data_IF_087602609769
#
_entry.id   IF_087602609769
#
_cell.length_a   1.000
_cell.length_b   1.000
_cell.length_c   1.000
_cell.angle_alpha   90.00
_cell.angle_beta   90.00
_cell.angle_gamma   90.00
#
_symmetry.space_group_name_H-M   'P 1'
#
loop_
_entity.id
_entity.type
_entity.pdbx_description
1 polymer ?
#
# COMPACT_ATOMS: atom_id res chain seq x y z
N UNK A 1 -45.78 36.23 23.61
CA UNK A 1 -45.73 37.67 23.91
C UNK A 1 -45.74 38.33 22.80
N UNK A 2 -46.17 38.69 21.68
CA UNK A 2 -46.56 40.40 21.35
C UNK A 2 -45.22 41.00 21.11
N UNK A 3 -45.03 40.86 19.29
CA UNK A 3 -46.30 41.90 18.85
C UNK A 3 -46.06 43.41 18.95
N UNK A 4 -45.62 43.96 17.18
CA UNK A 4 -46.43 45.17 16.77
C UNK A 4 -45.60 46.22 16.47
N UNK A 5 -45.38 46.62 16.41
CA UNK A 5 -46.39 47.82 14.64
C UNK A 5 -45.04 48.79 14.56
N UNK A 6 -45.57 49.41 13.24
CA UNK A 6 -46.26 49.71 12.10
C UNK A 6 -45.29 51.16 11.91
N UNK A 7 -45.39 50.70 10.18
CA UNK A 7 -46.01 52.13 9.53
C UNK A 7 -45.76 53.56 9.51
N UNK A 8 -45.50 54.72 8.33
CA UNK A 8 -46.13 55.27 7.58
C UNK A 8 -45.09 56.23 6.87
N UNK A 9 -44.66 56.25 5.64
CA UNK A 9 -45.66 56.50 4.68
C UNK A 9 -46.03 58.32 4.76
N UNK A 10 -45.31 59.38 3.48
CA UNK A 10 -45.89 60.00 2.88
C UNK A 10 -44.75 61.05 2.78
N UNK A 11 -44.27 61.44 1.28
CA UNK A 11 -45.11 62.40 -0.23
C UNK A 11 -44.04 63.57 -0.18
N UNK A 12 -43.98 63.40 -1.88
CA UNK A 12 -43.81 64.73 -2.65
C UNK A 12 -43.10 65.91 -2.05
N UNK A 13 -42.16 66.55 -2.80
CA UNK A 13 -42.56 67.56 -3.62
C UNK A 13 -41.44 67.89 -4.74
N UNK A 14 -41.71 67.94 -5.80
CA UNK A 14 -41.04 68.31 -6.96
C UNK A 14 -40.90 70.06 -7.17
N UNK A 15 -39.59 70.66 -7.61
CA UNK A 15 -39.64 71.90 -8.65
C UNK A 15 -38.52 71.68 -9.45
N UNK A 16 -38.60 71.25 -10.75
CA UNK A 16 -37.78 72.35 -11.89
C UNK A 16 -36.34 72.54 -12.27
N UNK A 17 -35.55 72.10 -12.92
CA UNK A 17 -35.28 72.14 -14.05
C UNK A 17 -33.71 73.60 -13.58
N UNK A 18 -32.90 72.57 -13.92
CA UNK A 18 -31.83 73.58 -14.58
C UNK A 18 -30.85 72.60 -15.32
N UNK A 19 -30.79 73.32 -16.83
CA UNK A 19 -29.51 72.08 -17.82
C UNK A 19 -28.29 72.28 -17.06
N UNK A 20 -27.51 71.79 -17.36
CA UNK A 20 -26.14 71.49 -17.24
C UNK A 20 -25.45 70.62 -18.18
N UNK A 21 -24.58 70.76 -18.90
CA UNK A 21 -23.73 69.88 -19.96
C UNK A 21 -22.85 68.81 -19.30
N UNK A 22 -23.96 67.65 -20.35
CA UNK A 22 -22.79 66.17 -19.60
C UNK A 22 -21.49 66.16 -20.34
N UNK A 23 -20.69 66.25 -19.59
CA UNK A 23 -19.30 65.69 -19.83
C UNK A 23 -19.12 64.24 -19.84
N UNK A 24 -18.97 63.53 -20.62
CA UNK A 24 -19.18 61.74 -20.61
C UNK A 24 -17.77 61.69 -20.08
N UNK A 25 -17.36 61.44 -19.45
CA UNK A 25 -16.21 60.37 -18.51
C UNK A 25 -16.48 58.81 -19.32
N UNK A 26 -15.53 58.86 -20.04
CA UNK A 26 -15.25 57.15 -20.29
C UNK A 26 -14.45 56.59 -18.84
N UNK A 27 -14.75 56.12 -18.50
CA UNK A 27 -13.88 55.16 -17.25
C UNK A 27 -13.86 54.10 -17.79
N UNK A 28 -12.35 53.90 -18.41
CA UNK A 28 -12.15 52.59 -18.71
C UNK A 28 -11.89 51.76 -17.62
N UNK A 29 -12.96 50.99 -17.22
CA UNK A 29 -11.97 49.75 -16.20
C UNK A 29 -11.29 48.68 -16.81
N UNK A 30 -9.67 49.07 -16.97
CA UNK A 30 -8.76 48.11 -16.64
C UNK A 30 -8.87 47.15 -16.03
N UNK A 31 -9.48 45.96 -16.67
CA UNK A 31 -9.49 44.72 -16.23
C UNK A 31 -8.07 44.06 -16.07
N UNK A 32 -7.40 44.39 -14.67
CA UNK A 32 -6.01 43.58 -14.32
C UNK A 32 -6.35 42.45 -14.28
N UNK A 33 -5.75 41.35 -15.01
CA UNK A 33 -5.89 40.04 -15.15
C UNK A 33 -4.83 39.54 -14.18
N UNK A 34 -5.49 39.37 -13.10
CA UNK A 34 -4.18 38.99 -12.25
C UNK A 34 -3.82 37.43 -13.27
N UNK A 35 -2.48 37.39 -12.62
CA UNK A 35 -1.61 36.57 -13.69
C UNK A 35 -2.07 35.40 -13.03
N UNK A 36 -2.56 34.31 -13.50
CA UNK A 36 -2.80 32.61 -13.39
C UNK A 36 -1.52 32.11 -13.00
N UNK A 37 -0.92 32.11 -11.67
CA UNK A 37 0.10 30.97 -11.46
C UNK A 37 -0.15 29.77 -12.45
N UNK A 38 0.47 29.36 -13.38
CA UNK A 38 0.27 28.04 -13.89
C UNK A 38 1.06 27.58 -12.41
N UNK A 39 0.55 26.60 -11.24
CA UNK A 39 1.19 25.53 -10.64
C UNK A 39 2.22 25.37 -11.96
N UNK A 40 3.29 24.95 -12.02
CA UNK A 40 4.01 24.28 -12.93
C UNK A 40 4.18 22.96 -12.00
N UNK A 41 3.70 21.89 -12.40
CA UNK A 41 4.08 20.86 -11.50
C UNK A 41 5.57 20.13 -11.67
N UNK A 42 5.80 19.88 -10.57
CA UNK A 42 6.90 19.26 -10.37
C UNK A 42 7.07 17.75 -11.72
N UNK A 43 8.11 18.19 -12.68
CA UNK A 43 8.31 17.05 -13.74
C UNK A 43 9.59 16.39 -13.33
N UNK A 44 9.07 14.70 -13.32
CA UNK A 44 10.37 13.85 -13.13
C UNK A 44 10.99 13.75 -14.45
N UNK A 45 12.58 14.27 -14.26
CA UNK A 45 13.28 14.42 -15.55
C UNK A 45 13.61 13.08 -16.14
N UNK A 46 13.60 11.88 -14.99
CA UNK A 46 14.12 10.35 -15.29
C UNK A 46 12.82 9.85 -15.11
N UNK A 47 12.41 8.73 -16.27
CA UNK A 47 11.53 7.31 -16.22
C UNK A 47 12.32 6.83 -14.69
N UNK A 48 10.82 6.41 -13.95
CA UNK A 48 11.02 6.24 -12.74
C UNK A 48 11.73 4.16 -12.85
N UNK A 49 12.41 4.01 -11.97
CA UNK A 49 14.03 2.48 -12.04
C UNK A 49 12.58 1.44 -12.07
N UNK A 50 13.04 0.69 -12.88
CA UNK A 50 12.22 -0.75 -12.55
C UNK A 50 13.01 -1.79 -11.67
N UNK A 51 12.42 -1.35 -10.29
CA UNK A 51 13.16 -1.96 -9.39
C UNK A 51 11.80 -3.43 -8.30
N UNK A 52 10.53 -3.00 -8.94
CA UNK A 52 9.53 -3.57 -8.76
C UNK A 52 8.45 -4.55 -9.74
N UNK A 53 9.24 -5.16 -10.36
CA UNK A 53 8.56 -5.40 -11.37
C UNK A 53 7.30 -6.81 -11.10
N UNK A 54 7.55 -7.24 -10.50
CA UNK A 54 6.58 -8.01 -9.41
C UNK A 54 6.47 -7.15 -7.79
N UNK A 55 5.54 -7.57 -7.18
CA UNK A 55 5.00 -7.03 -5.73
C UNK A 55 6.49 -7.07 -4.78
N UNK A 56 6.86 -6.21 -4.02
CA UNK A 56 7.44 -6.57 -3.11
C UNK A 56 7.43 -7.29 -1.81
N UNK A 57 8.40 -8.14 -1.50
CA UNK A 57 8.75 -8.99 -0.85
C UNK A 57 9.49 -8.78 0.57
N UNK A 58 8.96 -8.84 1.80
CA UNK A 58 10.46 -8.60 2.96
C UNK A 58 9.27 -8.62 4.33
N UNK A 59 9.95 -7.93 5.14
CA UNK A 59 9.51 -7.61 6.28
C UNK A 59 9.70 -6.25 7.43
N UNK A 60 8.99 -5.99 7.77
CA UNK A 60 8.70 -4.78 8.27
C UNK A 60 8.53 -4.49 9.88
N UNK A 61 9.00 -3.77 10.39
CA UNK A 61 9.22 -4.03 12.16
C UNK A 61 8.14 -3.77 12.91
N UNK A 62 7.04 -2.92 12.06
CA UNK A 62 6.01 -1.64 12.84
C UNK A 62 4.87 -2.57 13.66
N UNK A 63 4.29 -3.56 13.16
CA UNK A 63 3.23 -4.36 13.58
C UNK A 63 3.13 -5.25 14.80
N UNK A 64 4.50 -5.83 15.12
CA UNK A 64 5.05 -6.10 15.92
C UNK A 64 5.47 -5.83 17.29
N UNK A 65 6.16 -4.68 16.85
CA UNK A 65 7.20 -4.35 17.30
C UNK A 65 7.23 -2.44 17.81
N UNK A 66 6.40 -1.77 17.32
CA UNK A 66 6.31 -0.30 17.22
C UNK A 66 7.72 0.30 17.37
N UNK A 67 7.51 0.79 17.93
CA UNK A 67 8.75 1.84 18.28
C UNK A 67 9.88 1.05 19.41
N UNK A 68 9.38 0.00 19.70
CA UNK A 68 10.73 -1.06 20.70
C UNK A 68 11.29 -1.67 19.68
N UNK A 69 12.06 -1.05 18.51
CA UNK A 69 13.52 -1.27 17.98
C UNK A 69 14.41 -0.40 18.27
N UNK A 70 15.55 -1.86 18.41
CA UNK A 70 16.93 -1.66 18.40
C UNK A 70 17.89 -2.15 17.01
N UNK A 71 19.07 -2.49 16.94
CA UNK A 71 19.96 -2.78 15.84
C UNK A 71 20.18 -4.55 15.75
N UNK A 72 19.93 -5.01 17.31
CA UNK A 72 20.63 -6.65 17.97
C UNK A 72 19.00 -6.84 17.34
N UNK A 73 17.61 -6.20 17.17
CA UNK A 73 16.34 -6.53 16.92
C UNK A 73 16.30 -7.25 15.31
N UNK A 74 17.03 -5.98 14.96
CA UNK A 74 17.07 -6.14 13.29
C UNK A 74 17.86 -6.78 12.63
N UNK A 75 19.06 -6.99 13.54
CA UNK A 75 19.99 -8.43 13.05
C UNK A 75 19.52 -9.81 12.91
N UNK A 76 18.70 -9.46 14.29
CA UNK A 76 17.78 -11.18 14.25
C UNK A 76 16.67 -11.17 13.60
N UNK A 77 15.90 -10.49 12.89
CA UNK A 77 15.35 -10.86 11.75
C UNK A 77 15.79 -11.12 10.78
N UNK A 78 16.84 -10.25 10.25
CA UNK A 78 17.38 -10.41 9.38
C UNK A 78 18.03 -12.15 9.04
N UNK A 79 18.52 -12.50 9.78
CA UNK A 79 18.75 -14.22 10.12
C UNK A 79 17.90 -15.04 10.36
N UNK A 80 16.95 -14.74 10.56
CA UNK A 80 15.61 -15.44 10.85
C UNK A 80 15.59 -15.87 8.97
N UNK A 81 14.93 -14.68 8.65
CA UNK A 81 14.89 -14.57 6.97
C UNK A 81 15.73 -15.11 6.36
N UNK A 82 16.79 -15.06 6.55
CA UNK A 82 17.99 -15.86 5.86
C UNK A 82 17.79 -17.48 5.68
N UNK A 83 17.50 -17.95 7.30
CA UNK A 83 17.54 -19.05 7.87
C UNK A 83 16.26 -19.70 7.91
N UNK A 84 15.01 -18.98 7.54
CA UNK A 84 13.58 -19.85 7.73
C UNK A 84 13.42 -20.53 6.78
N UNK A 85 13.75 -20.31 5.51
CA UNK A 85 13.41 -20.84 4.17
C UNK A 85 12.68 -19.27 3.51
N UNK A 86 12.15 -18.30 4.21
CA UNK A 86 11.56 -17.21 3.67
C UNK A 86 12.58 -16.65 2.57
N UNK A 87 13.99 -16.11 2.41
CA UNK A 87 14.50 -15.95 1.49
C UNK A 87 14.25 -16.54 0.35
N UNK A 88 14.73 -18.24 0.52
CA UNK A 88 14.10 -18.88 -0.50
C UNK A 88 13.09 -18.89 -1.52
N UNK A 89 11.74 -18.70 -0.16
CA UNK A 89 10.70 -18.30 -0.96
C UNK A 89 10.57 -16.94 -1.91
N UNK A 90 11.20 -15.67 -2.06
CA UNK A 90 11.47 -14.52 -2.24
C UNK A 90 11.68 -13.69 -1.63
N UNK A 91 11.27 -13.30 -0.06
CA UNK A 91 11.20 -12.33 0.40
C UNK A 91 12.82 -11.42 0.42
N UNK A 92 13.11 -10.74 0.45
CA UNK A 92 14.06 -9.85 0.55
C UNK A 92 14.48 -8.56 1.22
N UNK A 93 13.37 -7.72 1.63
CA UNK A 93 13.38 -6.43 2.13
C UNK A 93 13.52 -6.83 3.59
N UNK A 94 14.55 -6.43 4.55
CA UNK A 94 14.28 -6.21 5.78
C UNK A 94 14.53 -4.52 5.82
N UNK A 95 13.03 -3.82 6.46
CA UNK A 95 12.75 -2.57 6.65
C UNK A 95 12.49 -2.18 7.91
N UNK A 96 13.20 -1.17 8.57
CA UNK A 96 13.03 -0.49 9.96
C UNK A 96 12.06 0.56 9.47
N UNK A 97 10.83 0.33 10.58
CA UNK A 97 9.84 1.40 10.08
C UNK A 97 10.04 2.63 11.22
N UNK A 98 9.15 3.09 11.73
CA UNK A 98 9.01 4.69 12.42
C UNK A 98 10.55 4.24 13.63
N UNK A 99 10.54 5.39 14.29
CA UNK A 99 11.48 5.55 15.63
C UNK A 99 12.90 5.01 15.65
N UNK A 100 13.30 5.21 14.49
CA UNK A 100 15.07 4.90 14.35
C UNK A 100 15.39 5.97 14.44
N UNK A 101 15.25 7.38 14.22
CA UNK A 101 15.26 8.51 13.96
C UNK A 101 15.78 9.31 15.42
N UNK A 102 16.85 9.80 15.59
CA UNK A 102 16.77 11.20 17.66
C UNK A 102 16.34 12.31 16.90
N UNK A 103 17.17 13.15 15.77
CA UNK A 103 17.67 14.20 15.74
C UNK A 103 18.04 14.55 14.31
N UNK A 104 18.71 15.91 14.04
CA UNK A 104 19.06 16.45 13.23
C UNK A 104 20.30 16.83 13.90
N UNK A 105 21.64 16.79 13.23
CA UNK A 105 22.54 17.32 13.25
C UNK A 105 22.99 18.82 13.04
N UNK A 106 23.67 19.57 13.14
CA UNK A 106 24.04 21.02 12.55
C UNK A 106 24.11 20.92 11.90
N UNK A 107 24.58 20.71 10.97
CA UNK A 107 24.20 20.15 9.42
C UNK A 107 23.18 20.25 8.63
N UNK A 108 21.72 19.64 9.33
CA UNK A 108 20.81 19.11 9.30
C UNK A 108 20.56 17.80 9.13
N UNK A 109 21.52 17.33 8.70
CA UNK A 109 21.56 15.08 8.78
C UNK A 109 20.51 14.74 9.27
N UNK A 110 20.05 13.60 9.32
CA UNK A 110 19.29 12.86 10.43
C UNK A 110 20.42 12.08 10.79
N UNK A 111 20.19 11.60 12.42
CA UNK A 111 20.83 10.97 13.06
C UNK A 111 19.86 9.78 13.63
N UNK A 112 20.11 8.19 13.77
CA UNK A 112 20.00 7.66 14.11
C UNK A 112 19.80 7.94 15.63
N UNK A 113 18.97 7.33 16.60
CA UNK A 113 19.22 7.25 17.74
C UNK A 113 20.52 6.58 18.04
N UNK A 114 21.53 6.46 18.71
CA UNK A 114 22.85 6.19 18.85
C UNK A 114 22.61 5.08 20.34
N UNK A 115 21.91 5.25 21.41
CA UNK A 115 21.46 4.07 21.80
C UNK A 115 20.63 2.36 21.62
N UNK A 116 20.04 2.85 20.40
CA UNK A 116 19.35 1.60 19.83
C UNK A 116 20.08 0.95 18.62
N UNK A 117 20.94 2.33 17.66
CA UNK A 117 21.41 1.97 16.72
C UNK A 117 23.00 1.82 17.05
N UNK A 118 24.02 1.92 17.60
CA UNK A 118 25.45 2.11 18.30
C UNK A 118 26.08 1.76 17.30
N UNK A 119 26.08 1.04 16.14
CA UNK A 119 26.41 0.60 15.15
C UNK A 119 26.44 1.61 13.92
N UNK A 120 25.64 2.59 13.84
CA UNK A 120 24.88 3.08 13.03
C UNK A 120 23.94 2.36 11.77
N UNK A 121 23.28 2.95 11.21
CA UNK A 121 22.63 2.15 9.83
C UNK A 121 22.99 2.16 9.00
N UNK A 122 24.29 2.71 8.73
CA UNK A 122 25.13 1.70 7.51
C UNK A 122 25.56 0.43 7.69
N UNK A 123 26.61 0.49 9.01
CA UNK A 123 26.49 -0.51 9.54
C UNK A 123 25.71 -2.08 9.59
N UNK A 124 24.69 -1.92 9.69
CA UNK A 124 23.29 -2.46 10.04
C UNK A 124 22.43 -2.62 8.58
N UNK A 125 22.61 -2.19 7.55
CA UNK A 125 22.74 -2.07 6.10
C UNK A 125 23.64 -3.07 5.59
N UNK A 126 24.54 -2.88 5.73
CA UNK A 126 25.71 -4.20 5.67
C UNK A 126 25.96 -4.80 5.88
N UNK A 127 25.00 -5.18 7.34
CA UNK A 127 25.11 -6.82 7.90
C UNK A 127 24.05 -7.30 7.44
N UNK A 128 22.86 -6.24 6.86
CA UNK A 128 21.40 -7.26 5.99
C UNK A 128 22.35 -8.04 4.62
N UNK A 129 22.41 -6.87 3.61
CA UNK A 129 23.36 -7.20 2.45
C UNK A 129 24.23 -8.07 2.65
N UNK A 130 25.08 -8.41 3.41
CA UNK A 130 26.10 -9.47 4.06
C UNK A 130 24.89 -11.07 4.24
N UNK A 131 23.64 -10.78 4.43
CA UNK A 131 23.05 -11.93 4.10
C UNK A 131 22.35 -12.11 3.04
N UNK A 132 22.50 -11.32 1.76
CA UNK A 132 21.84 -11.13 0.74
C UNK A 132 20.49 -10.85 0.56
N UNK A 133 19.91 -10.05 1.69
CA UNK A 133 19.06 -9.26 1.82
C UNK A 133 19.20 -7.86 1.05
N UNK A 134 17.87 -6.91 1.18
CA UNK A 134 17.91 -5.99 0.97
C UNK A 134 17.38 -4.87 2.12
N UNK A 135 17.84 -3.64 2.18
CA UNK A 135 17.67 -3.34 3.95
C UNK A 135 16.68 -1.58 3.52
N UNK A 136 15.77 -1.71 4.20
CA UNK A 136 14.61 -0.26 4.31
C UNK A 136 14.89 0.59 5.45
N UNK A 137 14.37 1.32 5.02
CA UNK A 137 13.81 2.67 6.13
C UNK A 137 12.55 3.04 6.08
N UNK A 138 11.99 4.05 7.33
CA UNK A 138 11.21 4.73 6.96
C UNK A 138 11.33 6.26 7.20
N UNK A 139 11.00 7.17 6.81
CA UNK A 139 10.92 8.65 6.14
C UNK A 139 9.16 9.03 6.87
N UNK A 140 9.09 10.36 6.27
CA UNK A 140 7.93 11.12 6.54
C UNK A 140 7.96 12.29 5.76
N UNK A 141 6.80 12.58 4.82
CA UNK A 141 6.48 13.71 4.13
C UNK A 141 6.44 15.07 4.51
N UNK A 142 6.15 14.68 6.00
CA UNK A 142 5.96 15.89 7.11
C UNK A 142 7.29 16.32 8.04
N UNK A 143 7.22 17.19 8.59
CA UNK A 143 7.80 18.11 9.80
C UNK A 143 8.39 16.94 10.70
N UNK A 144 7.09 16.41 11.06
CA UNK A 144 7.59 15.00 11.93
C UNK A 144 7.16 13.64 11.33
N UNK A 145 7.31 12.76 12.03
CA UNK A 145 6.95 10.96 12.11
C UNK A 145 6.30 11.23 12.50
N UNK A 146 4.71 9.86 12.36
CA UNK A 146 3.57 9.38 13.19
C UNK A 146 3.94 9.19 14.69
N UNK A 147 5.34 8.95 14.99
CA UNK A 147 6.16 8.83 16.50
C UNK A 147 6.63 10.19 16.99
N UNK A 148 6.41 11.16 16.17
CA UNK A 148 7.03 12.47 16.87
C UNK A 148 8.98 12.26 16.35
N UNK A 149 9.12 11.25 15.24
CA UNK A 149 10.46 11.78 15.45
C UNK A 149 10.95 12.99 14.27
N UNK A 150 11.75 13.74 14.06
CA UNK A 150 12.25 14.07 12.48
C UNK A 150 11.45 13.87 11.33
N UNK A 151 10.81 14.34 10.63
CA UNK A 151 10.62 13.87 9.32
C UNK A 151 11.57 13.96 7.73
N UNK A 152 11.12 14.44 6.68
CA UNK A 152 12.23 14.63 5.52
C UNK A 152 11.72 16.38 5.22
N UNK A 153 10.21 16.87 5.64
CA UNK A 153 10.19 18.23 5.26
C UNK A 153 10.90 19.09 4.79
N UNK A 154 11.63 19.64 4.02
CA UNK A 154 12.33 20.68 3.37
C UNK A 154 13.95 19.99 3.26
N UNK A 155 13.83 18.35 3.50
CA UNK A 155 15.37 17.86 3.88
C UNK A 155 15.31 16.93 2.73
N UNK A 156 14.42 16.43 1.89
CA UNK A 156 14.08 15.16 1.08
C UNK A 156 15.78 14.99 -0.24
N UNK A 157 16.17 16.27 -0.19
CA UNK A 157 17.31 15.80 -1.07
C UNK A 157 18.59 15.81 -0.03
N UNK A 158 18.55 16.17 0.92
CA UNK A 158 19.79 15.43 2.18
C UNK A 158 19.66 14.33 2.33
N UNK A 159 18.65 13.96 2.79
CA UNK A 159 17.69 12.80 3.19
C UNK A 159 18.06 11.81 2.37
N UNK A 160 17.78 11.75 1.33
CA UNK A 160 17.70 10.90 -0.18
C UNK A 160 19.64 10.62 0.05
N UNK A 161 20.16 11.49 -0.45
CA UNK A 161 21.81 11.32 -0.31
C UNK A 161 22.65 10.46 1.04
N UNK A 162 21.88 10.96 2.09
CA UNK A 162 22.14 10.07 3.03
C UNK A 162 21.69 8.58 2.96
N UNK A 163 20.82 8.45 3.24
CA UNK A 163 20.18 7.15 2.52
C UNK A 163 20.73 6.50 1.71
N UNK A 164 21.11 6.90 0.26
CA UNK A 164 22.21 6.19 -0.44
C UNK A 164 23.03 6.31 -0.12
N UNK A 165 24.18 6.83 0.60
CA UNK A 165 25.40 6.82 1.46
C UNK A 165 25.39 5.30 2.49
N UNK A 166 24.20 5.35 2.61
CA UNK A 166 24.08 3.93 3.86
C UNK A 166 23.42 2.82 3.29
N UNK A 167 23.95 3.13 1.87
CA UNK A 167 23.12 1.55 0.97
C UNK A 167 21.69 1.05 1.42
N UNK A 168 20.41 2.30 1.67
CA UNK A 168 18.88 2.07 1.71
C UNK A 168 18.83 1.39 0.24
N UNK A 169 17.67 0.31 0.16
CA UNK A 169 17.57 -0.13 -1.18
C UNK A 169 15.85 0.23 -0.91
N UNK A 170 15.29 0.62 0.08
CA UNK A 170 13.72 0.86 -0.08
C UNK A 170 13.27 2.14 1.04
N UNK A 171 12.71 2.90 0.91
CA UNK A 171 11.70 4.03 1.82
C UNK A 171 10.45 3.73 1.57
N UNK A 172 9.86 3.41 2.72
CA UNK A 172 8.74 3.63 3.25
C UNK A 172 8.66 5.08 3.93
N UNK A 173 7.45 5.99 3.20
CA UNK A 173 7.75 7.50 2.86
C UNK A 173 6.19 8.24 3.38
N UNK A 174 6.05 8.03 4.58
CA UNK A 174 4.73 8.35 5.26
C UNK A 174 4.09 10.11 5.19
N UNK A 175 2.69 9.98 5.77
CA UNK A 175 1.94 11.27 5.86
C UNK A 175 1.45 11.93 6.63
N UNK A 176 2.23 11.61 8.29
CA UNK A 176 2.36 12.57 9.34
C UNK A 176 2.83 13.88 8.99
N UNK A 177 2.10 14.76 10.03
CA UNK A 177 2.75 16.38 10.18
C UNK A 177 2.99 17.13 9.16
N UNK A 178 2.05 16.70 7.79
CA UNK A 178 2.57 17.37 6.57
C UNK A 178 1.71 18.63 6.46
N UNK A 179 0.72 19.00 7.76
CA UNK A 179 0.31 20.26 7.64
C UNK A 179 -1.15 20.27 6.07
N UNK A 180 -0.50 21.59 5.30
CA UNK A 180 -1.25 21.97 4.01
C UNK A 180 -0.51 21.53 3.00
N UNK A 181 0.40 20.55 3.08
CA UNK A 181 0.68 20.29 2.14
C UNK A 181 0.37 19.44 0.93
N UNK A 182 0.37 19.47 -0.22
CA UNK A 182 -0.19 18.92 -1.45
C UNK A 182 0.80 17.34 -1.44
N UNK A 183 0.18 15.95 -1.41
CA UNK A 183 0.39 14.91 -1.30
C UNK A 183 1.17 14.09 -2.92
N UNK A 184 0.82 15.00 -3.92
CA UNK A 184 1.66 14.70 -5.13
C UNK A 184 2.82 15.21 -5.24
N UNK A 185 2.62 16.65 -5.06
CA UNK A 185 4.06 17.27 -4.85
C UNK A 185 4.87 16.99 -3.79
N UNK A 186 4.34 16.62 -2.72
CA UNK A 186 5.30 15.96 -1.59
C UNK A 186 6.25 14.43 -2.03
N UNK A 187 5.43 13.91 -2.34
CA UNK A 187 5.99 12.09 -2.58
C UNK A 187 6.86 12.69 -4.20
N UNK A 188 6.41 13.36 -5.02
CA UNK A 188 7.41 13.64 -6.24
C UNK A 188 8.63 14.14 -5.82
N UNK A 189 8.91 15.40 -5.08
CA UNK A 189 9.70 16.05 -4.28
C UNK A 189 10.82 14.82 -3.72
N UNK A 190 10.05 13.61 -3.02
CA UNK A 190 11.17 12.67 -2.40
C UNK A 190 11.79 11.72 -3.49
N UNK A 191 10.56 11.32 -4.47
CA UNK A 191 11.07 11.24 -5.65
C UNK A 191 12.18 11.33 -6.68
N UNK A 192 12.08 12.64 -6.94
CA UNK A 192 13.09 12.98 -6.97
C UNK A 192 14.31 13.18 -6.47
N UNK A 193 14.82 13.33 -5.26
CA UNK A 193 15.66 13.29 -4.91
C UNK A 193 16.36 11.79 -4.32
N UNK A 194 15.64 10.85 -4.61
CA UNK A 194 15.68 9.48 -4.43
C UNK A 194 16.59 9.13 -5.70
N UNK A 195 15.71 9.70 -6.89
CA UNK A 195 16.23 9.05 -8.20
C UNK A 195 17.82 10.13 -8.26
N UNK A 196 18.09 11.51 -8.09
CA UNK A 196 19.36 11.78 -7.72
C UNK A 196 20.38 11.43 -7.05
N UNK A 197 19.47 10.85 -6.00
CA UNK A 197 20.69 10.24 -4.55
C UNK A 197 21.74 9.78 -5.15
N UNK A 198 21.98 9.26 -6.52
CA UNK A 198 23.34 7.83 -7.12
C UNK A 198 23.08 6.46 -6.71
N UNK A 199 21.64 6.03 -6.16
CA UNK A 199 21.26 4.90 -6.00
C UNK A 199 19.87 4.51 -6.14
N UNK A 200 19.21 3.60 -6.73
CA UNK A 200 18.11 2.84 -6.54
C UNK A 200 17.36 2.84 -5.62
N UNK A 201 16.42 3.22 -5.13
CA UNK A 201 15.34 2.80 -3.90
C UNK A 201 14.12 2.73 -4.69
N UNK A 202 13.48 1.85 -4.06
CA UNK A 202 11.79 1.33 -4.27
C UNK A 202 11.68 2.50 -3.00
N UNK A 203 10.12 3.30 -3.80
CA UNK A 203 9.69 4.29 -2.92
C UNK A 203 7.92 3.79 -2.81
N UNK A 204 8.36 3.31 -1.65
CA UNK A 204 6.60 2.76 -0.91
C UNK A 204 5.83 4.25 -0.23
N UNK A 205 4.81 4.34 -1.30
CA UNK A 205 4.05 5.73 -0.85
C UNK A 205 3.06 5.39 0.09
N UNK A 206 3.15 6.34 1.16
CA UNK A 206 1.89 6.14 2.57
C UNK A 206 1.36 6.95 3.19
N UNK A 207 0.33 7.48 2.04
CA UNK A 207 -0.53 8.86 2.91
C UNK A 207 -2.00 7.30 2.87
N UNK A 208 -1.96 6.56 2.98
CA UNK A 208 -3.66 5.71 3.74
C UNK A 208 -4.36 5.37 2.26
N UNK A 209 -4.45 6.28 1.47
CA UNK A 209 -5.42 6.37 0.43
C UNK A 209 -6.00 7.03 0.58
N UNK A 210 -5.47 8.38 0.93
CA UNK A 210 -6.48 9.43 1.41
C UNK A 210 -6.31 10.76 0.60
N UNK A 211 -5.34 10.76 0.11
CA UNK A 211 -5.59 11.79 -1.59
C UNK A 211 -5.30 10.67 -2.86
N UNK A 212 -6.30 9.69 -3.07
CA UNK A 212 -6.60 9.36 -4.01
C UNK A 212 -4.94 8.71 -4.86
N UNK A 213 -3.84 7.91 -3.99
CA UNK A 213 -2.62 7.93 -4.92
C UNK A 213 -2.55 7.22 -6.45
N UNK A 214 -3.89 6.01 -6.21
CA UNK A 214 -4.16 5.56 -7.67
C UNK A 214 -4.03 6.30 -8.60
N UNK A 215 -4.35 7.52 -8.57
CA UNK A 215 -4.42 8.62 -9.70
C UNK A 215 -3.12 8.87 -10.14
N UNK A 216 -2.33 9.84 -9.37
CA UNK A 216 -0.97 10.14 -9.42
C UNK A 216 0.35 9.21 -8.75
N UNK A 217 0.38 7.88 -8.54
CA UNK A 217 2.02 7.81 -7.72
C UNK A 217 2.07 7.01 -8.74
N UNK A 218 1.78 6.38 -9.64
CA UNK A 218 2.32 5.14 -10.90
C UNK A 218 3.03 5.84 -11.16
N UNK A 219 3.64 7.07 -11.56
CA UNK A 219 5.10 7.16 -11.83
C UNK A 219 6.06 8.05 -10.75
N UNK A 220 5.72 8.25 -9.98
CA UNK A 220 6.14 8.72 -8.60
C UNK A 220 6.74 7.35 -7.77
N UNK A 221 6.03 6.84 -7.02
CA UNK A 221 6.54 5.39 -6.44
C UNK A 221 6.37 4.49 -6.94
N UNK A 222 6.60 3.00 -6.42
CA UNK A 222 6.10 1.58 -7.10
C UNK A 222 5.24 0.84 -5.98
N UNK A 223 5.07 1.16 -5.17
CA UNK A 223 3.63 0.65 -4.62
C UNK A 223 3.29 1.46 -3.42
N UNK A 224 1.61 1.85 -3.38
CA UNK A 224 1.26 2.88 -2.23
C UNK A 224 -0.02 2.35 -1.66
N UNK A 225 -0.15 2.66 -0.31
CA UNK A 225 -1.51 2.39 0.69
C UNK A 225 -2.53 3.07 -0.03
N UNK A 226 -3.44 2.20 0.12
CA UNK A 226 -4.98 1.93 -0.15
C UNK A 226 -5.75 2.28 1.23
N UNK A 227 -5.28 2.03 2.39
CA UNK A 227 -5.88 2.26 3.23
C UNK A 227 -5.50 2.67 4.50
N UNK A 228 -5.99 3.01 5.78
CA UNK A 228 -5.81 3.26 6.86
C UNK A 228 -4.69 1.49 7.48
N UNK A 229 -4.03 1.84 8.13
CA UNK A 229 -3.53 0.82 9.11
C UNK A 229 -4.02 -1.02 9.36
N UNK A 230 -3.82 -1.87 8.93
CA UNK A 230 -4.24 -3.19 9.42
C UNK A 230 -3.57 -3.51 10.30
N UNK A 231 -4.36 -4.27 12.10
CA UNK A 231 -4.06 -5.25 12.76
C UNK A 231 -4.44 -6.36 12.82
N UNK A 232 -4.52 -6.76 13.64
CA UNK A 232 -3.97 -8.38 13.49
C UNK A 232 -5.68 -8.66 13.99
N UNK A 233 -6.71 -8.41 13.15
CA UNK A 233 -8.05 -8.72 13.60
C UNK A 233 -8.68 -9.39 11.96
N UNK A 234 -9.48 -10.26 12.01
CA UNK A 234 -10.16 -10.90 10.99
C UNK A 234 -11.33 -9.75 10.48
N UNK A 235 -11.78 -9.02 11.46
CA UNK A 235 -12.70 -8.01 10.89
C UNK A 235 -12.50 -7.05 12.29
N UNK A 236 -13.26 -5.97 12.06
CA UNK A 236 -13.14 -4.57 13.02
C UNK A 236 -12.45 -3.45 12.36
N UNK A 237 -12.41 -2.40 13.45
CA UNK A 237 -12.06 -1.05 13.28
C UNK A 237 -11.59 -0.64 14.52
N UNK A 238 -10.37 -0.17 14.97
CA UNK A 238 -9.92 -0.12 15.68
C UNK A 238 -8.99 1.53 15.46
N UNK A 239 -9.79 3.01 16.51
CA UNK A 239 -8.67 4.15 15.66
C UNK A 239 -9.13 4.61 14.15
N UNK A 240 -7.67 4.80 13.66
CA UNK A 240 -7.36 3.99 12.21
C UNK A 240 -7.36 3.46 11.78
N UNK A 241 -6.97 2.01 12.32
CA UNK A 241 -6.69 1.10 11.66
C UNK A 241 -7.85 0.07 11.53
N UNK A 242 -7.89 -1.04 10.42
CA UNK A 242 -8.97 -1.69 10.23
C UNK A 242 -8.86 -3.36 9.99
N UNK A 243 -9.51 -4.27 10.93
CA UNK A 243 -9.17 -5.76 10.58
C UNK A 243 -9.23 -5.75 8.79
N UNK A 244 -8.94 -7.49 8.53
CA UNK A 244 -8.12 -7.55 7.80
C UNK A 244 -9.67 -7.86 6.49
N UNK A 245 -10.44 -8.04 7.34
CA UNK A 245 -11.42 -7.99 5.66
C UNK A 245 -12.28 -6.92 5.63
N UNK A 246 -12.18 -5.80 6.51
CA UNK A 246 -12.06 -4.60 6.06
C UNK A 246 -11.69 -3.81 5.07
N UNK A 247 -10.15 -4.10 5.13
CA UNK A 247 -8.72 -3.50 4.30
C UNK A 247 -9.82 -4.47 2.53
N UNK A 248 -9.71 -5.69 2.78
CA UNK A 248 -10.09 -6.10 1.57
C UNK A 248 -11.36 -5.70 1.25
N UNK A 249 -12.13 -5.43 1.47
CA UNK A 249 -13.45 -4.44 1.30
C UNK A 249 -13.14 -3.18 0.43
N UNK A 250 -12.23 -2.58 1.12
CA UNK A 250 -11.95 -1.13 0.04
C UNK A 250 -10.89 -1.61 -1.23
N UNK A 251 -10.47 -2.88 -0.87
CA UNK A 251 -9.61 -2.88 -2.28
C UNK A 251 -10.62 -3.13 -3.79
N UNK A 252 -11.89 -3.66 -3.49
CA UNK A 252 -12.83 -4.34 -4.23
C UNK A 252 -12.81 -3.74 -5.86
N UNK A 253 -12.57 -2.41 -6.04
CA UNK A 253 -12.78 -1.59 -7.37
C UNK A 253 -11.06 -1.00 -7.51
N UNK A 254 -9.99 -1.29 -6.88
CA UNK A 254 -8.76 -0.67 -7.14
C UNK A 254 -8.04 -1.65 -8.42
N UNK A 255 -8.39 -2.53 -8.95
CA UNK A 255 -7.37 -3.77 -9.24
C UNK A 255 -7.09 -3.02 -10.66
N UNK A 256 -8.03 -1.89 -11.38
CA UNK A 256 -7.42 -1.11 -12.44
C UNK A 256 -6.29 -0.33 -12.73
N UNK A 257 -5.61 -0.15 -11.13
CA UNK A 257 -4.62 0.86 -10.79
C UNK A 257 -3.37 -0.46 -10.53
N UNK A 258 -3.27 -1.39 -10.27
CA UNK A 258 -2.03 -2.13 -10.12
C UNK A 258 -1.58 -2.20 -11.64
N UNK A 259 -0.28 -2.31 -11.74
CA UNK A 259 0.39 -2.98 -12.95
C UNK A 259 1.95 -3.59 -12.33
N UNK A 260 2.65 -4.11 -13.05
CA UNK A 260 4.13 -4.19 -13.00
C UNK A 260 4.90 -2.68 -12.79
N UNK A 261 5.68 -2.85 -11.35
CA UNK A 261 6.03 -1.78 -10.99
C UNK A 261 5.54 -0.11 -10.30
N UNK A 262 3.94 -0.79 -10.20
CA UNK A 262 3.11 0.09 -9.66
C UNK A 262 1.72 -0.69 -9.10
N UNK A 263 1.64 -0.74 -7.88
CA UNK A 263 1.31 -1.77 -6.93
C UNK A 263 0.35 -1.19 -6.07
N UNK A 264 -0.68 -1.73 -6.25
CA UNK A 264 -1.79 -1.55 -4.08
C UNK A 264 -1.31 -2.12 -3.47
N UNK A 265 -1.34 -1.60 -2.11
CA UNK A 265 -0.37 -1.60 -0.99
C UNK A 265 -1.60 -1.76 -0.23
N UNK A 266 -2.32 -2.63 0.33
CA UNK A 266 -3.58 -2.87 1.48
C UNK A 266 -2.75 -3.12 3.11
N UNK A 267 -1.84 -2.78 2.59
CA UNK A 267 -0.88 -2.65 3.90
C UNK A 267 -0.57 -4.12 4.40
N UNK A 268 0.72 -4.74 5.36
CA UNK A 268 1.34 -5.49 5.81
C UNK A 268 0.52 -7.18 5.79
N UNK A 269 1.17 -7.99 6.09
CA UNK A 269 0.49 -9.44 6.72
C UNK A 269 0.70 -9.45 7.86
N UNK A 270 -0.53 -9.68 8.58
CA UNK A 270 -0.34 -10.16 10.43
C UNK A 270 -0.54 -11.45 10.69
N UNK A 271 0.10 -12.41 9.27
CA UNK A 271 0.44 -14.11 9.73
C UNK A 271 1.81 -13.99 10.72
N UNK A 272 0.80 -14.87 11.91
CA UNK A 272 1.54 -15.21 12.94
C UNK A 272 1.58 -14.25 14.01
N UNK A 273 1.13 -13.07 14.18
CA UNK A 273 1.07 -12.27 15.39
C UNK A 273 0.25 -12.78 16.42
N UNK A 274 -1.05 -13.84 16.16
CA UNK A 274 -1.48 -14.49 17.26
C UNK A 274 -3.17 -13.83 17.37
N UNK A 275 -3.85 -12.52 16.74
CA UNK A 275 -4.88 -12.28 16.69
C UNK A 275 -6.00 -13.02 15.79
N UNK A 276 -5.45 -13.37 15.10
CA UNK A 276 -6.10 -14.46 14.21
C UNK A 276 -6.06 -16.02 14.23
N UNK A 277 -6.69 -16.96 14.05
CA UNK A 277 -6.53 -18.46 13.97
C UNK A 277 -5.76 -18.33 12.57
N UNK A 278 -5.27 -20.28 12.78
CA UNK A 278 -4.27 -20.44 11.26
C UNK A 278 -5.15 -20.95 9.92
N UNK A 279 -6.74 -20.59 9.73
CA UNK A 279 -7.74 -20.91 8.97
C UNK A 279 -7.14 -19.25 8.71
N UNK A 280 -7.76 -18.30 9.19
CA UNK A 280 -7.60 -16.98 9.02
C UNK A 280 -6.63 -16.25 8.09
N UNK A 281 -5.17 -16.73 9.23
CA UNK A 281 -3.96 -16.56 8.06
C UNK A 281 -3.94 -17.04 6.81
N UNK A 282 -4.11 -18.25 6.68
CA UNK A 282 -4.19 -18.94 5.22
C UNK A 282 -5.24 -17.96 4.68
N UNK A 283 -6.22 -17.71 4.66
CA UNK A 283 -7.55 -16.65 4.15
C UNK A 283 -6.19 -15.45 3.93
N UNK A 284 -6.03 -14.91 4.63
CA UNK A 284 -5.15 -13.12 4.54
C UNK A 284 -4.41 -13.21 3.69
N UNK A 285 -2.87 -14.43 3.30
CA UNK A 285 -1.90 -14.54 2.64
C UNK A 285 -2.38 -14.50 1.19
N UNK A 286 -3.74 -15.53 0.92
CA UNK A 286 -4.47 -16.19 -0.48
C UNK A 286 -5.15 -14.86 -1.06
N UNK A 287 -5.52 -13.61 -0.32
CA UNK A 287 -5.95 -12.95 -0.73
C UNK A 287 -5.34 -12.04 -0.78
N UNK A 288 -4.42 -11.49 0.00
CA UNK A 288 -3.26 -10.47 -0.50
C UNK A 288 -2.56 -11.07 -1.97
N UNK A 289 -2.48 -12.23 -1.77
CA UNK A 289 -1.66 -12.91 -3.07
C UNK A 289 -2.48 -13.12 -4.44
N UNK A 290 -3.42 -12.97 -4.08
CA UNK A 290 -4.86 -12.32 -5.57
C UNK A 290 -4.91 -10.68 -5.72
N UNK A 291 -5.14 -10.08 -4.48
CA UNK A 291 -4.66 -8.50 -4.66
C UNK A 291 -3.58 -8.30 -5.32
N UNK A 292 -2.47 -9.23 -5.71
CA UNK A 292 -0.82 -8.52 -6.39
C UNK A 292 0.01 -7.72 -5.00
N UNK A 293 -0.60 -7.83 -3.91
CA UNK A 293 -0.43 -7.08 -2.71
C UNK A 293 1.35 -6.69 -2.57
N UNK A 294 1.65 -6.31 -2.12
CA UNK A 294 3.40 -6.59 -1.21
C UNK A 294 2.95 -7.11 -0.48
N UNK A 295 3.97 -8.65 -0.56
CA UNK A 295 4.18 -9.29 0.85
C UNK A 295 4.77 -8.82 1.72
N UNK A 296 4.77 -7.89 2.63
CA UNK A 296 5.54 -7.36 3.44
C UNK A 296 4.82 -8.18 5.08
N UNK A 297 5.87 -9.26 5.64
CA UNK A 297 5.36 -9.89 7.16
C UNK A 297 5.72 -9.16 8.18
N UNK A 298 4.92 -8.73 9.21
CA UNK A 298 5.12 -7.67 9.89
C UNK A 298 5.01 -8.19 11.75
N UNK A 299 5.08 -9.83 11.72
CA UNK A 299 6.12 -10.77 13.18
C UNK A 299 7.17 -10.86 13.37
N UNK A 300 7.32 -11.61 14.27
CA UNK A 300 8.47 -11.93 15.16
C UNK A 300 8.91 -12.90 13.97
N UNK A 301 10.00 -12.73 13.28
CA UNK A 301 10.44 -13.63 12.55
C UNK A 301 10.96 -14.78 13.52
N UNK A 302 11.83 -14.30 14.56
CA UNK A 302 12.67 -15.59 15.24
C UNK A 302 12.06 -16.20 15.50
N UNK A 303 10.52 -16.26 16.11
CA UNK A 303 9.88 -16.65 16.69
C UNK A 303 9.21 -17.39 16.26
N UNK A 304 8.73 -17.28 14.93
CA UNK A 304 7.57 -18.38 13.97
C UNK A 304 7.37 -19.74 13.96
N UNK A 305 6.03 -20.21 14.58
CA UNK A 305 5.78 -21.30 14.60
C UNK A 305 6.07 -22.26 12.83
N UNK A 306 5.63 -23.51 13.46
CA UNK A 306 5.97 -24.12 11.90
C UNK A 306 4.75 -23.80 11.12
N UNK A 307 3.31 -23.45 11.52
CA UNK A 307 1.78 -23.04 10.75
C UNK A 307 2.47 -22.00 10.50
N UNK A 308 2.67 -20.75 10.81
CA UNK A 308 3.26 -19.16 10.37
C UNK A 308 4.52 -19.87 9.54
N UNK A 309 5.37 -20.59 9.32
CA UNK A 309 6.45 -20.93 8.37
C UNK A 309 5.67 -21.66 7.21
N UNK A 310 4.57 -22.23 7.10
CA UNK A 310 4.13 -22.85 6.18
C UNK A 310 3.64 -22.01 5.44
N UNK A 311 2.82 -21.22 6.44
CA UNK A 311 2.10 -20.01 5.42
C UNK A 311 3.14 -19.06 4.71
N UNK A 312 3.71 -18.55 5.36
CA UNK A 312 4.74 -17.40 4.39
C UNK A 312 5.57 -18.28 3.13
N UNK A 313 5.76 -19.01 3.79
CA UNK A 313 6.60 -20.17 2.56
C UNK A 313 5.98 -20.78 1.30
N UNK A 314 4.70 -20.74 1.67
CA UNK A 314 3.79 -21.45 0.22
C UNK A 314 3.79 -20.57 -0.97
N UNK A 315 4.84 -21.74 -1.79
CA UNK A 315 5.39 -20.94 -2.93
C UNK A 315 4.29 -21.52 -4.13
N UNK A 316 3.63 -21.90 -4.03
CA UNK A 316 2.08 -21.85 -5.06
C UNK A 316 1.34 -20.47 -4.39
N UNK A 317 1.26 -20.15 -3.23
CA UNK A 317 0.24 -19.29 -3.05
C UNK A 317 1.32 -17.92 -3.38
N UNK A 318 2.88 -17.84 -3.17
CA UNK A 318 3.60 -16.90 -3.72
C UNK A 318 3.40 -16.65 -5.23
N UNK A 319 3.49 -17.85 -5.78
CA UNK A 319 3.38 -17.91 -7.30
C UNK A 319 2.51 -17.06 -8.05
N UNK A 320 1.30 -17.14 -7.02
CA UNK A 320 0.07 -16.46 -7.79
C UNK A 320 0.43 -14.64 -7.55
N UNK A 321 1.10 -14.23 -6.17
CA UNK A 321 1.69 -13.11 -6.24
C UNK A 321 2.08 -12.52 -7.06
N UNK A 322 3.32 -13.39 -7.64
CA UNK A 322 4.59 -12.84 -8.11
C UNK A 322 4.70 -13.34 -9.64
N UNK A 323 2.94 -13.25 -10.15
CA UNK A 323 2.51 -13.71 -11.41
C UNK A 323 3.10 -12.35 -12.20
N UNK A 324 3.78 -12.64 -13.04
CA UNK A 324 4.69 -11.33 -13.69
C UNK A 324 3.40 -10.45 -15.39
N UNK A 325 2.18 -11.01 -15.07
CA UNK A 325 0.96 -10.13 -15.88
C UNK A 325 1.03 -9.26 -14.71
N UNK A 326 0.70 -9.49 -13.92
CA UNK A 326 0.64 -8.28 -12.44
C UNK A 326 -0.61 -7.87 -12.42
N UNK A 327 -1.34 -8.75 -12.83
CA UNK A 327 -3.19 -8.32 -12.80
C UNK A 327 -3.29 -8.15 -11.23
N UNK A 328 -3.99 -7.39 -11.16
CA UNK A 328 -5.00 -7.80 -9.51
C UNK A 328 -5.88 -8.16 -9.65
N UNK A 329 -6.56 -9.60 -8.93
CA UNK A 329 -7.58 -10.09 -8.90
C UNK A 329 -9.12 -8.79 -9.01
N UNK A 330 -10.43 -9.70 -9.53
CA UNK A 330 -11.33 -9.00 -9.10
C UNK A 330 -12.55 -9.98 -7.66
N UNK A 331 -13.33 -9.56 -7.57
CA UNK A 331 -14.47 -10.19 -6.74
C UNK A 331 -15.26 -9.93 -8.30
N UNK A 332 -15.27 -11.80 -8.56
CA UNK A 332 -16.39 -12.38 -9.23
C UNK A 332 -17.78 -12.64 -9.54
N UNK A 333 -17.88 -12.73 -7.74
CA UNK A 333 -18.72 -13.23 -7.54
C UNK A 333 -19.25 -12.73 -5.99
N UNK A 334 -20.42 -12.48 -5.68
CA UNK A 334 -20.62 -12.45 -3.85
C UNK A 334 -21.80 -12.87 -3.86
N UNK A 335 -22.44 -13.36 -2.86
CA UNK A 335 -23.73 -13.81 -1.90
C UNK A 335 -23.21 -13.98 -0.56
N UNK A 336 -24.35 -12.86 0.50
CA UNK A 336 -24.15 -12.93 1.77
C UNK A 336 -22.74 -12.70 1.73
N UNK A 337 -22.27 -13.68 2.68
CA UNK A 337 -20.86 -13.77 3.18
C UNK A 337 -20.16 -14.76 1.76
N UNK A 338 -20.20 -15.29 1.42
CA UNK A 338 -19.82 -15.97 0.58
C UNK A 338 -19.10 -15.49 -0.90
N UNK A 339 -17.68 -15.34 -1.70
CA UNK A 339 -17.15 -14.67 -2.28
C UNK A 339 -16.29 -15.38 -3.49
N UNK A 340 -16.35 -15.13 -4.68
CA UNK A 340 -15.19 -15.99 -5.49
C UNK A 340 -14.46 -14.52 -6.62
N UNK A 341 -13.13 -14.58 -5.71
CA UNK A 341 -12.29 -13.81 -6.30
C UNK A 341 -11.16 -14.48 -7.53
N UNK A 342 -10.88 -13.60 -8.39
CA UNK A 342 -10.74 -14.39 -9.60
C UNK A 342 -9.15 -13.27 -10.65
N UNK A 343 -8.47 -13.67 -10.70
CA UNK A 343 -7.29 -12.96 -11.55
C UNK A 343 -6.70 -13.99 -12.80
N UNK A 344 -6.35 -13.30 -13.61
CA UNK A 344 -5.68 -13.97 -14.92
C UNK A 344 -4.15 -14.07 -14.50
N UNK A 345 -3.40 -15.08 -14.98
CA UNK A 345 -2.24 -15.39 -15.03
C UNK A 345 -1.45 -15.33 -16.68
N UNK A 346 0.14 -15.35 -16.23
CA UNK A 346 0.73 -15.41 -17.30
C UNK A 346 0.23 -16.76 -18.07
N UNK A 347 0.28 -16.73 -19.33
CA UNK A 347 -0.11 -18.44 -19.95
C UNK A 347 -1.10 -18.49 -20.23
N UNK A 348 -1.96 -17.85 -20.13
CA UNK A 348 -3.33 -17.90 -20.01
C UNK A 348 -4.27 -19.06 -18.74
N UNK A 349 -3.68 -18.83 -17.74
CA UNK A 349 -4.15 -19.72 -16.67
C UNK A 349 -4.97 -18.31 -15.50
N UNK A 350 -5.67 -18.90 -14.56
CA UNK A 350 -6.32 -18.33 -14.04
C UNK A 350 -6.02 -18.93 -12.63
N UNK A 351 -6.03 -17.97 -11.73
CA UNK A 351 -6.22 -17.97 -9.81
C UNK A 351 -7.57 -17.51 -9.92
N UNK A 352 -7.81 -18.67 -8.51
CA UNK A 352 -9.24 -18.42 -7.86
C UNK A 352 -9.39 -18.49 -6.89
N UNK A 353 -9.72 -17.93 -5.35
CA UNK A 353 -9.88 -18.29 -4.68
C UNK A 353 -11.82 -17.89 -4.19
N UNK A 354 -12.09 -19.05 -3.30
CA UNK A 354 -13.56 -19.55 -3.19
C UNK A 354 -13.30 -18.78 -1.72
N UNK A 355 -13.71 -17.86 -1.00
CA UNK A 355 -13.92 -17.40 -0.03
C UNK A 355 -15.08 -17.62 0.98
N UNK A 356 -14.88 -18.08 2.00
CA UNK A 356 -16.02 -17.95 3.30
C UNK A 356 -15.85 -16.77 4.44
N UNK A 357 -16.64 -15.80 4.35
CA UNK A 357 -16.68 -15.13 5.85
C UNK A 357 -17.38 -15.55 6.58
N UNK A 358 -18.55 -16.25 6.47
CA UNK A 358 -18.87 -16.46 7.49
C UNK A 358 -18.59 -18.16 8.33
N UNK A 359 -19.72 -17.79 9.23
CA UNK A 359 -19.64 -18.76 10.67
C UNK A 359 -19.59 -20.20 10.35
N UNK A 360 -20.07 -20.39 9.34
CA UNK A 360 -20.14 -21.71 9.40
C UNK A 360 -19.89 -22.51 7.53
N UNK A 361 -19.31 -24.10 7.47
CA UNK A 361 -18.48 -24.13 6.23
C UNK A 361 -20.08 -24.08 5.61
N UNK A 362 -19.64 -23.38 4.19
CA UNK A 362 -20.39 -23.11 2.71
C UNK A 362 -19.64 -24.04 1.44
N UNK A 363 -20.74 -24.47 0.75
CA UNK A 363 -20.00 -25.05 -0.67
C UNK A 363 -20.18 -23.27 -1.26
N UNK A 364 -19.37 -23.57 -2.34
CA UNK A 364 -18.50 -22.35 -3.20
C UNK A 364 -18.90 -22.71 -4.30
N UNK A 365 -18.81 -22.79 -5.72
CA UNK A 365 -18.72 -23.09 -6.70
C UNK A 365 -18.12 -22.42 -7.52
N UNK A 366 -16.65 -22.09 -8.56
CA UNK A 366 -16.83 -21.32 -9.71
C UNK A 366 -17.23 -21.86 -10.98
N UNK A 367 -18.06 -20.83 -11.92
CA UNK A 367 -18.41 -21.66 -13.06
C UNK A 367 -17.44 -20.89 -14.17
N UNK A 368 -16.73 -22.08 -15.15
CA UNK A 368 -15.70 -20.88 -16.37
C UNK A 368 -16.36 -19.79 -16.91
N UNK A 369 -17.59 -19.75 -17.10
CA UNK A 369 -17.99 -18.13 -17.56
C UNK A 369 -17.74 -16.69 -16.83
N UNK A 370 -17.95 -16.89 -15.41
CA UNK A 370 -17.35 -16.03 -14.59
C UNK A 370 -15.98 -15.80 -14.68
N UNK A 371 -15.34 -16.78 -15.13
CA UNK A 371 -13.61 -16.15 -15.62
C UNK A 371 -13.58 -15.92 -16.80
N UNK A 372 -14.59 -15.44 -18.07
CA UNK A 372 -14.83 -15.32 -19.11
C UNK A 372 -14.09 -17.19 -20.20
N UNK A 373 -13.98 -17.64 -19.48
CA UNK A 373 -13.82 -19.54 -20.06
C UNK A 373 -14.83 -20.27 -20.73
N UNK A 374 -14.32 -20.31 -22.13
CA UNK A 374 -15.73 -21.33 -22.48
C UNK A 374 -15.85 -22.42 -21.65
N UNK A 375 -17.60 -22.85 -21.97
CA UNK A 375 -18.30 -23.60 -20.50
C UNK A 375 -17.43 -25.20 -21.11
N UNK A 376 -17.30 -25.75 -22.19
CA UNK A 376 -16.48 -26.68 -22.89
C UNK A 376 -14.92 -27.33 -22.49
N UNK A 377 -14.47 -26.28 -21.93
CA UNK A 377 -12.93 -25.48 -21.83
C UNK A 377 -12.57 -27.05 -21.08
N UNK A 378 -11.21 -27.64 -20.83
CA UNK A 378 -10.59 -28.84 -20.46
C UNK A 378 -9.87 -27.97 -19.46
N UNK A 379 -10.14 -28.02 -17.77
CA UNK A 379 -8.54 -27.38 -17.47
C UNK A 379 -8.02 -28.49 -16.12
N UNK A 380 -6.91 -28.75 -15.84
CA UNK A 380 -6.15 -28.81 -14.63
C UNK A 380 -6.69 -28.24 -13.45
N UNK A 381 -7.00 -28.48 -12.40
CA UNK A 381 -7.54 -27.39 -11.31
C UNK A 381 -6.54 -28.13 -10.24
N UNK A 382 -5.17 -27.18 -10.07
CA UNK A 382 -4.60 -27.01 -8.61
C UNK A 382 -5.18 -26.58 -7.70
N UNK A 383 -5.04 -27.16 -6.01
CA UNK A 383 -5.45 -26.85 -4.99
C UNK A 383 -4.03 -26.33 -4.75
N UNK A 384 -3.89 -25.18 -4.12
CA UNK A 384 -2.68 -24.64 -3.94
C UNK A 384 -1.95 -25.10 -2.21
N UNK A 385 -3.06 -24.76 -1.28
CA UNK A 385 -3.22 -25.82 0.09
C UNK A 385 -2.70 -27.10 0.06
N UNK A 386 -3.63 -27.84 -0.42
CA UNK A 386 -3.53 -29.03 -0.66
C UNK A 386 -2.61 -30.10 -1.04
N UNK A 387 -2.56 -28.90 -2.50
CA UNK A 387 -1.38 -30.09 -3.48
C UNK A 387 -1.86 -30.68 -4.52
N UNK A 388 -3.24 -30.80 -4.41
CA UNK A 388 -3.99 -31.97 -5.09
C UNK A 388 -4.85 -31.47 -6.79
N UNK A 389 -4.78 -32.25 -7.50
CA UNK A 389 -4.70 -32.25 -8.72
C UNK A 389 -6.04 -32.60 -9.57
N UNK A 390 -7.14 -32.02 -9.80
CA UNK A 390 -8.23 -32.76 -10.69
C UNK A 390 -7.88 -32.15 -12.21
N UNK A 391 -8.04 -33.17 -12.84
CA UNK A 391 -7.57 -33.25 -14.33
C UNK A 391 -8.78 -33.43 -14.93
N UNK A 392 -8.61 -32.51 -16.01
CA UNK A 392 -9.83 -32.15 -17.42
C UNK A 392 -11.04 -31.83 -16.83
N UNK A 393 -11.15 -31.18 -15.92
CA UNK A 393 -12.36 -30.21 -15.62
C UNK A 393 -12.92 -29.29 -16.40
N UNK A 394 -14.37 -29.93 -16.75
CA UNK A 394 -15.01 -28.56 -17.41
C UNK A 394 -16.07 -28.05 -16.27
N UNK A 395 -16.27 -26.78 -17.11
CA UNK A 395 -17.95 -25.95 -16.65
C UNK A 395 -17.61 -25.31 -15.70
N UNK A 396 -17.18 -25.88 -14.69
CA UNK A 396 -16.90 -25.51 -12.62
C UNK A 396 -16.05 -26.49 -12.25
N UNK A 397 -15.63 -25.67 -10.85
CA UNK A 397 -15.18 -26.68 -9.68
C UNK A 397 -15.39 -25.59 -8.54
N UNK A 398 -15.51 -26.60 -7.39
CA UNK A 398 -15.93 -26.04 -6.32
C UNK A 398 -15.66 -26.83 -4.87
N UNK A 399 -16.49 -26.56 -3.97
CA UNK A 399 -16.03 -27.43 -2.61
C UNK A 399 -16.23 -26.91 -1.86
N UNK A 400 -16.63 -27.94 -0.20
CA UNK A 400 -16.90 -26.63 1.13
C UNK A 400 -16.00 -26.17 1.26
N UNK A 401 -15.97 -25.04 1.99
CA UNK A 401 -14.81 -24.21 1.98
C UNK A 401 -15.67 -23.71 3.47
N UNK A 402 -14.26 -23.97 4.47
CA UNK A 402 -14.70 -23.72 6.11
C UNK A 402 -14.98 -22.57 6.45
N UNK A 403 -15.68 -22.09 7.40
CA UNK A 403 -15.58 -21.14 8.25
C UNK A 403 -14.40 -20.52 8.53
N UNK A 404 -14.28 -18.76 7.66
CA UNK A 404 -13.30 -17.83 7.93
C UNK A 404 -12.15 -18.44 7.23
N UNK A 405 -12.79 -19.63 5.69
CA UNK A 405 -11.52 -20.12 5.04
C UNK A 405 -11.50 -20.02 3.69
N UNK A 406 -10.44 -20.42 2.93
CA UNK A 406 -10.78 -20.28 1.49
C UNK A 406 -10.17 -21.46 0.97
N UNK A 407 -10.87 -21.98 -0.31
CA UNK A 407 -10.22 -23.10 -1.23
C UNK A 407 -9.83 -21.61 -2.73
N UNK A 408 -8.02 -22.17 -2.64
CA UNK A 408 -7.22 -21.26 -3.58
C UNK A 408 -6.80 -22.37 -4.36
N UNK A 409 -7.17 -22.11 -5.90
CA UNK A 409 -6.70 -23.04 -7.24
C UNK A 409 -6.40 -21.93 -8.20
N UNK A 410 -5.26 -23.18 -9.07
CA UNK A 410 -4.56 -22.59 -9.76
C UNK A 410 -5.61 -23.25 -11.34
N UNK A 411 -5.96 -22.63 -12.21
CA UNK A 411 -6.57 -23.38 -13.22
C UNK A 411 -5.65 -23.35 -14.80
N UNK A 412 -5.67 -24.34 -15.15
CA UNK A 412 -4.68 -24.42 -16.03
C UNK A 412 -5.13 -25.33 -17.13
N UNK A 413 -5.74 -24.58 -18.35
CA UNK A 413 -6.31 -24.75 -19.31
C UNK A 413 -5.53 -25.42 -20.41
N UNK A 414 -6.50 -26.96 -20.57
CA UNK A 414 -5.85 -28.23 -21.33
C UNK A 414 -6.28 -28.21 -23.02
N UNK A 415 -4.77 -27.76 -23.64
CA UNK A 415 -5.33 -27.55 -25.30
C UNK A 415 -5.46 -28.96 -25.70
#
# INVERSE_FOLDING_TARGET
>A
MLAFFVRRLASLIIPRRASSRFATALILLGTLAAPAFAHETLKLDAPKPQLAPTPPMGWNSWNKFGCNINEALVRKQADAMAASGMKAAGYQYIVIDDCWQKSRDDNGNIVADPERFPGGIKALADYVHSKGLKFGLYSDAGSLTCGGRPGSAGHEFQDARQYAKWGVDYLKYDWCHTGTRDAEAAYTIMAKALRESGRDMVLSICEWGNNQPERWAAPVGHLWRTTGDIYDAWEGKKDWSHGMTNILDMQVERWRHSAPNAWNDPDMLEVGNGGMTTTEYESHISLWAMLAAPLIAGNDLSTMDADTRRILTNSDVIAVDQDPLGQQARRVWKEGDLEIWARPLKGGEHAVVLFNRGKAPAAITVRWDQLNLPAALKADVKDLWSKKVAKNVRGSHGGTVASHGVIMVRITPVL
#
